data_IF_092580079200
#
_entry.id   IF_092580079200
#
_cell.length_a   1.000
_cell.length_b   1.000
_cell.length_c   1.000
_cell.angle_alpha   90.00
_cell.angle_beta   90.00
_cell.angle_gamma   90.00
#
_symmetry.space_group_name_H-M   'P 1'
#
loop_
_entity.id
_entity.type
_entity.pdbx_description
1 polymer ?
#
# COMPACT_ATOMS: atom_id res chain seq x y z
N UNK A 1 -29.50 34.13 -39.20
CA UNK A 1 -28.14 34.29 -38.74
C UNK A 1 -27.88 32.84 -38.21
N UNK A 2 -27.49 31.37 -38.65
CA UNK A 2 -27.53 30.34 -38.08
C UNK A 2 -25.98 30.26 -37.72
N UNK A 3 -25.41 30.14 -36.58
CA UNK A 3 -24.21 29.92 -36.02
C UNK A 3 -23.78 28.10 -36.18
N UNK A 4 -23.13 27.82 -36.94
CA UNK A 4 -22.80 26.51 -37.60
C UNK A 4 -21.79 26.39 -35.89
N UNK A 5 -22.26 25.18 -35.68
CA UNK A 5 -21.93 24.34 -34.33
C UNK A 5 -21.11 23.23 -34.82
N UNK A 6 -19.85 23.27 -35.50
CA UNK A 6 -19.49 22.45 -36.28
C UNK A 6 -17.94 21.96 -34.94
N UNK A 7 -18.90 21.52 -33.68
CA UNK A 7 -17.60 21.04 -32.92
C UNK A 7 -16.48 20.43 -33.75
N UNK A 8 -15.54 20.63 -33.29
CA UNK A 8 -14.26 19.04 -34.15
C UNK A 8 -14.44 18.30 -33.28
N UNK A 9 -14.96 17.05 -33.71
CA UNK A 9 -14.45 15.86 -33.21
C UNK A 9 -13.09 15.66 -32.97
N UNK A 10 -12.17 15.89 -31.88
CA UNK A 10 -10.93 15.59 -32.00
C UNK A 10 -10.87 14.54 -31.26
N UNK A 11 -10.72 13.21 -32.19
CA UNK A 11 -10.73 12.21 -31.99
C UNK A 11 -9.02 11.43 -31.39
N UNK A 12 -8.79 12.55 -30.10
CA UNK A 12 -8.40 12.19 -29.50
C UNK A 12 -8.28 10.82 -28.70
N UNK A 13 -7.78 9.59 -29.25
CA UNK A 13 -7.57 8.31 -29.12
C UNK A 13 -6.35 8.25 -28.65
N UNK A 14 -6.16 8.17 -27.27
CA UNK A 14 -4.53 8.15 -26.15
C UNK A 14 -4.28 6.75 -27.23
N UNK A 15 -3.09 6.15 -27.70
CA UNK A 15 -2.76 4.93 -28.29
C UNK A 15 -2.74 4.34 -27.15
N UNK A 16 -3.61 3.20 -26.76
CA UNK A 16 -3.37 1.91 -25.98
C UNK A 16 -2.07 1.88 -25.08
N UNK A 17 -2.40 1.88 -24.02
CA UNK A 17 -0.98 1.70 -23.58
C UNK A 17 -0.32 0.86 -23.36
N UNK A 18 1.07 0.21 -23.34
CA UNK A 18 1.92 -0.65 -23.99
C UNK A 18 2.44 -1.15 -22.29
N UNK A 19 3.48 -2.09 -21.95
CA UNK A 19 4.27 -2.34 -21.18
C UNK A 19 3.53 -1.44 -19.86
N UNK A 20 2.59 -1.65 -19.70
CA UNK A 20 1.98 -1.15 -18.29
C UNK A 20 2.95 -2.31 -16.84
N UNK A 21 3.57 -1.08 -15.70
CA UNK A 21 3.93 -1.84 -14.53
C UNK A 21 4.69 -0.76 -13.98
N UNK A 22 5.38 -0.89 -12.96
CA UNK A 22 6.02 -0.90 -12.24
C UNK A 22 7.10 0.52 -12.52
N UNK A 23 7.36 2.08 -12.95
CA UNK A 23 8.21 2.81 -13.43
C UNK A 23 9.26 3.25 -12.71
N UNK A 24 8.62 3.53 -10.94
CA UNK A 24 9.83 4.05 -9.92
C UNK A 24 9.02 3.06 -8.56
N UNK A 25 9.57 3.33 -8.02
CA UNK A 25 9.50 2.34 -6.50
C UNK A 25 10.51 3.26 -5.41
N UNK A 26 9.31 3.60 -3.84
CA UNK A 26 10.08 4.77 -2.98
C UNK A 26 9.80 3.70 -1.51
N UNK A 27 11.01 3.32 -0.95
CA UNK A 27 10.60 2.98 0.07
C UNK A 27 10.78 3.51 1.98
N UNK A 28 10.05 3.70 2.76
CA UNK A 28 10.18 3.93 4.04
C UNK A 28 9.98 2.98 5.01
N UNK A 29 10.93 3.42 5.93
CA UNK A 29 11.01 2.53 7.09
C UNK A 29 10.93 3.33 8.83
N UNK A 30 10.38 3.44 9.53
CA UNK A 30 11.35 4.47 10.30
C UNK A 30 12.71 3.99 11.20
N UNK A 31 13.60 5.13 11.08
CA UNK A 31 14.98 4.58 11.85
C UNK A 31 15.24 4.18 12.78
N UNK A 32 13.78 4.13 14.08
CA UNK A 32 13.58 3.25 15.72
C UNK A 32 13.87 2.08 15.34
N UNK A 33 14.74 1.29 15.72
CA UNK A 33 13.94 0.14 16.04
C UNK A 33 14.08 -0.91 17.13
N UNK A 34 13.39 -2.19 17.00
CA UNK A 34 14.02 -3.08 18.61
C UNK A 34 14.42 -4.13 18.22
N UNK A 35 15.69 -4.50 18.87
CA UNK A 35 16.70 -5.39 18.67
C UNK A 35 15.98 -6.95 19.09
N UNK A 36 14.99 -8.13 18.53
CA UNK A 36 14.82 -8.86 18.81
C UNK A 36 15.49 -9.53 19.95
N UNK A 37 16.93 -9.85 19.84
CA UNK A 37 17.72 -10.50 20.75
C UNK A 37 17.69 -9.45 21.94
N UNK A 38 17.20 -8.54 22.05
CA UNK A 38 16.73 -7.84 23.16
C UNK A 38 15.33 -7.77 24.04
N UNK A 39 14.70 -8.08 23.17
CA UNK A 39 13.07 -8.07 23.25
C UNK A 39 12.98 -9.21 24.05
N UNK A 40 13.67 -10.34 23.26
CA UNK A 40 13.51 -11.94 23.71
C UNK A 40 14.05 -12.11 25.36
N UNK A 41 15.27 -11.24 25.73
CA UNK A 41 15.29 -11.15 26.99
C UNK A 41 14.60 -10.43 27.97
N UNK A 42 14.08 -9.33 27.47
CA UNK A 42 13.32 -8.70 27.89
C UNK A 42 11.77 -9.58 28.51
N UNK A 43 11.32 -10.41 27.73
CA UNK A 43 10.16 -11.46 27.04
C UNK A 43 10.29 -12.47 28.28
N UNK A 44 11.99 -12.73 28.60
CA UNK A 44 12.09 -14.03 29.25
C UNK A 44 11.89 -14.74 28.51
N UNK A 45 11.97 -15.20 26.91
CA UNK A 45 11.81 -15.81 25.94
C UNK A 45 12.69 -16.87 25.40
N UNK A 46 12.57 -18.30 25.38
CA UNK A 46 13.85 -19.24 25.26
C UNK A 46 14.61 -18.36 24.01
N UNK A 47 15.82 -19.11 24.11
CA UNK A 47 16.96 -19.04 23.35
C UNK A 47 17.02 -19.32 22.03
N UNK A 48 17.11 -18.68 20.89
CA UNK A 48 16.64 -18.72 19.38
C UNK A 48 14.89 -18.67 18.92
N UNK A 49 13.72 -18.64 19.67
CA UNK A 49 12.96 -18.07 19.83
C UNK A 49 12.59 -16.94 19.08
N UNK A 50 13.20 -16.32 18.69
CA UNK A 50 12.85 -14.85 18.00
C UNK A 50 13.64 -14.57 16.46
N UNK A 51 14.97 -14.92 17.00
CA UNK A 51 15.74 -14.44 15.99
C UNK A 51 16.51 -15.74 15.29
N UNK A 52 15.69 -16.90 15.44
CA UNK A 52 15.82 -18.46 14.76
C UNK A 52 14.30 -18.76 14.69
N UNK A 53 13.40 -19.05 15.75
CA UNK A 53 12.26 -19.19 15.42
C UNK A 53 11.47 -18.47 13.92
N UNK A 54 11.45 -17.50 14.70
CA UNK A 54 11.08 -16.46 13.65
C UNK A 54 11.93 -16.00 12.58
N UNK A 55 13.14 -15.98 12.37
CA UNK A 55 13.94 -15.61 11.69
C UNK A 55 13.97 -13.80 11.61
N UNK A 56 13.64 -13.12 13.07
CA UNK A 56 13.50 -11.18 12.50
C UNK A 56 14.93 -11.64 13.55
N UNK A 57 15.70 -10.00 13.00
CA UNK A 57 16.24 -9.37 13.68
C UNK A 57 16.72 -7.94 13.90
N UNK A 58 15.60 -7.47 13.56
CA UNK A 58 14.74 -6.14 13.98
C UNK A 58 13.79 -5.67 13.93
N UNK A 59 12.68 -4.93 14.70
CA UNK A 59 11.58 -4.72 14.44
C UNK A 59 11.26 -3.47 14.53
N UNK A 60 11.12 -2.76 13.48
CA UNK A 60 10.78 -0.70 12.72
C UNK A 60 9.64 -0.68 13.79
N UNK A 61 9.66 0.92 14.33
CA UNK A 61 8.99 0.88 15.23
C UNK A 61 8.40 2.76 14.54
N UNK A 62 7.34 3.40 14.42
CA UNK A 62 6.96 4.41 14.60
C UNK A 62 7.29 5.42 16.03
N UNK A 63 7.98 6.88 16.02
CA UNK A 63 7.35 7.41 17.54
C UNK A 63 6.62 7.95 17.72
N UNK A 64 6.06 8.62 18.50
CA UNK A 64 4.41 8.95 18.88
C UNK A 64 4.49 10.23 17.85
N UNK A 65 5.03 10.79 17.25
CA UNK A 65 5.30 11.99 16.48
C UNK A 65 4.74 11.25 14.80
N UNK A 66 5.10 10.06 14.23
CA UNK A 66 5.00 9.45 13.17
C UNK A 66 3.46 9.26 13.34
N UNK A 67 3.32 8.26 14.67
CA UNK A 67 1.89 7.29 14.90
C UNK A 67 0.68 8.64 14.81
N UNK A 68 1.12 10.16 15.48
CA UNK A 68 -0.15 11.05 16.09
C UNK A 68 -0.04 12.17 15.21
N UNK A 69 0.91 12.50 14.34
CA UNK A 69 1.04 13.73 13.64
C UNK A 69 1.53 14.24 12.26
N UNK A 70 2.30 15.33 12.11
CA UNK A 70 2.50 15.68 10.56
C UNK A 70 3.82 14.80 9.97
N UNK A 71 4.38 14.53 10.33
CA UNK A 71 5.13 13.19 9.35
C UNK A 71 4.19 11.79 9.33
N UNK A 72 3.45 12.03 8.57
CA UNK A 72 2.38 10.60 8.36
C UNK A 72 4.27 9.98 7.13
N UNK A 73 4.04 8.90 7.60
CA UNK A 73 5.57 7.90 6.93
C UNK A 73 4.66 7.63 5.42
N UNK A 74 3.58 7.64 5.15
CA UNK A 74 3.31 7.34 3.80
C UNK A 74 3.57 8.51 3.24
N UNK A 75 3.38 10.16 3.75
CA UNK A 75 3.50 11.01 3.40
C UNK A 75 5.19 11.28 2.63
N UNK A 76 6.29 10.88 3.79
CA UNK A 76 7.20 10.47 3.41
C UNK A 76 7.71 9.47 2.48
N UNK A 77 7.25 8.68 2.16
CA UNK A 77 7.21 7.86 0.97
C UNK A 77 7.15 8.65 -0.65
N UNK A 78 5.91 9.09 -0.54
CA UNK A 78 5.34 9.52 -1.67
C UNK A 78 6.13 11.09 -2.05
N UNK A 79 6.45 12.00 -1.20
CA UNK A 79 7.15 12.99 -1.17
C UNK A 79 8.86 12.30 -1.51
N UNK A 80 9.17 11.31 -0.94
CA UNK A 80 10.46 10.84 -1.33
C UNK A 80 10.47 10.14 -2.78
N UNK A 81 9.09 9.61 -3.10
CA UNK A 81 9.21 9.61 -5.00
C UNK A 81 8.98 10.78 -5.76
N UNK A 82 8.46 11.49 -5.40
CA UNK A 82 8.20 12.62 -6.14
C UNK A 82 9.50 13.39 -6.38
N UNK A 83 10.56 13.42 -5.28
CA UNK A 83 11.09 14.05 -4.88
C UNK A 83 12.24 13.37 -6.47
N UNK A 84 12.80 12.08 -5.92
CA UNK A 84 14.10 11.30 -6.07
C UNK A 84 13.99 10.80 -7.29
N UNK A 85 12.28 10.76 -8.10
CA UNK A 85 12.58 9.92 -9.70
C UNK A 85 12.27 11.41 -10.13
N UNK A 86 12.07 12.75 -9.41
CA UNK A 86 11.55 13.70 -10.49
C UNK A 86 10.25 14.11 -11.04
N UNK A 87 9.15 13.55 -10.10
CA UNK A 87 7.84 13.41 -10.54
C UNK A 87 7.15 14.75 -10.57
N UNK A 88 6.72 15.02 -11.70
CA UNK A 88 6.10 16.17 -11.96
C UNK A 88 4.11 16.26 -10.93
N UNK A 89 4.16 16.53 -9.77
CA UNK A 89 2.60 16.59 -9.10
C UNK A 89 1.96 16.29 -9.85
N UNK A 90 1.51 17.24 -11.37
CA UNK A 90 0.69 17.62 -12.19
C UNK A 90 0.56 16.21 -12.87
N UNK A 91 1.24 15.54 -13.36
CA UNK A 91 1.54 14.30 -14.06
C UNK A 91 0.41 12.99 -13.45
N UNK A 92 0.31 13.11 -12.27
CA UNK A 92 -0.64 12.22 -11.44
C UNK A 92 -1.89 12.54 -11.82
N UNK A 93 -2.32 11.32 -12.10
CA UNK A 93 -4.26 11.15 -12.72
C UNK A 93 -5.08 9.93 -11.47
N UNK A 94 -4.47 9.68 -11.09
CA UNK A 94 -4.64 8.23 -9.92
C UNK A 94 -3.58 7.88 -9.08
N UNK A 95 -4.63 7.96 -7.50
CA UNK A 95 -3.74 7.90 -6.38
C UNK A 95 -4.55 6.70 -5.51
N UNK A 96 -4.47 5.79 -5.30
CA UNK A 96 -5.31 4.11 -4.04
C UNK A 96 -3.82 4.01 -3.30
N UNK A 97 -4.64 3.50 -2.19
CA UNK A 97 -3.93 3.12 -1.03
C UNK A 97 -4.44 1.96 -0.41
N UNK A 98 -3.68 1.35 -0.49
CA UNK A 98 -3.58 -0.33 0.44
C UNK A 98 -2.92 -0.05 2.30
N UNK A 99 -3.75 0.04 3.15
CA UNK A 99 -3.92 0.05 4.26
C UNK A 99 -4.74 -0.67 5.25
N UNK A 100 -4.30 -1.31 6.37
CA UNK A 100 -5.56 -1.72 6.97
C UNK A 100 -5.82 -1.12 8.51
N UNK A 101 -4.80 0.10 8.65
CA UNK A 101 -4.40 0.81 9.47
C UNK A 101 -5.49 2.12 8.81
N UNK A 102 -6.66 2.25 9.05
CA UNK A 102 -7.59 3.31 8.36
C UNK A 102 -8.43 3.84 9.67
N UNK A 103 -8.68 5.50 9.33
CA UNK A 103 -10.21 6.07 10.37
C UNK A 103 -11.23 5.62 9.41
N UNK A 104 -12.47 5.28 10.14
CA UNK A 104 -13.41 4.67 9.62
C UNK A 104 -14.05 5.23 8.70
N UNK A 105 -13.59 6.47 8.55
CA UNK A 105 -14.44 7.36 7.15
C UNK A 105 -13.81 8.38 5.77
N UNK A 106 -12.52 9.08 6.90
CA UNK A 106 -11.76 9.83 6.09
C UNK A 106 -10.64 8.57 5.63
N UNK A 107 -10.53 8.75 4.08
CA UNK A 107 -9.56 8.04 3.79
C UNK A 107 -8.16 8.41 3.90
N UNK A 108 -7.18 7.95 3.79
CA UNK A 108 -5.60 8.02 3.79
C UNK A 108 -5.26 8.55 2.36
N UNK A 109 -6.02 8.63 1.30
CA UNK A 109 -5.61 8.99 0.42
C UNK A 109 -6.27 10.44 0.22
N UNK A 110 -6.95 10.42 1.06
CA UNK A 110 -7.60 12.55 1.16
C UNK A 110 -6.20 13.30 2.10
N UNK A 111 -5.82 12.46 2.76
CA UNK A 111 -4.47 13.43 3.63
C UNK A 111 -3.37 13.36 2.58
N UNK A 112 -3.00 12.54 1.90
CA UNK A 112 -2.02 12.59 0.88
C UNK A 112 -1.59 13.60 -0.18
N UNK A 113 -3.11 14.11 -0.52
CA UNK A 113 -3.90 14.99 -1.59
C UNK A 113 -3.03 16.47 -0.96
N UNK A 114 -2.85 16.83 0.20
CA UNK A 114 -2.08 17.75 0.70
C UNK A 114 -0.95 18.02 0.14
N UNK A 115 0.00 16.67 -0.44
CA UNK A 115 1.64 16.83 -1.82
C UNK A 115 1.20 17.75 -2.82
N UNK A 116 0.00 17.49 -3.02
CA UNK A 116 -0.87 17.80 -4.53
C UNK A 116 -1.12 19.41 -4.69
N UNK A 117 -1.74 20.09 -3.71
CA UNK A 117 -2.49 21.12 -3.26
C UNK A 117 -1.93 22.17 -3.80
N UNK A 118 -0.29 22.55 -3.39
CA UNK A 118 0.36 23.09 -3.81
C UNK A 118 0.53 23.80 -5.48
N UNK A 119 0.66 22.04 -6.19
CA UNK A 119 0.53 22.27 -7.53
C UNK A 119 -0.90 22.35 -8.32
N UNK A 120 -1.75 22.59 -7.08
CA UNK A 120 -2.94 23.03 -8.21
C UNK A 120 -4.13 21.85 -8.61
N UNK A 121 -2.90 19.88 -8.77
CA UNK A 121 -4.09 19.21 -9.15
C UNK A 121 -4.69 18.25 -7.88
N UNK A 122 -6.02 18.80 -8.08
CA UNK A 122 -7.05 18.48 -7.33
C UNK A 122 -7.91 17.01 -8.35
N UNK A 123 -7.31 17.33 -9.08
CA UNK A 123 -8.19 16.17 -10.19
C UNK A 123 -7.66 14.51 -9.93
N UNK A 124 -7.63 13.97 -9.13
CA UNK A 124 -7.01 12.91 -8.90
C UNK A 124 -7.73 11.64 -8.30
N UNK A 125 -8.08 10.65 -9.65
CA UNK A 125 -8.77 9.29 -8.89
C UNK A 125 -8.05 8.50 -8.17
N UNK A 126 -9.08 7.51 -7.65
CA UNK A 126 -8.94 6.22 -6.42
C UNK A 126 -9.36 7.18 -4.80
N UNK A 127 -8.93 5.47 -3.81
CA UNK A 127 -8.98 5.84 -2.84
C UNK A 127 -8.62 4.71 -1.95
N UNK A 128 -9.28 4.10 -0.55
CA UNK A 128 -8.39 3.28 0.13
C UNK A 128 -8.98 1.93 -0.57
N UNK A 129 -8.03 0.80 -0.21
CA UNK A 129 -8.33 -0.53 -0.43
C UNK A 129 -8.25 -1.38 0.62
N UNK A 130 -8.77 -2.01 1.63
CA UNK A 130 -8.46 -2.43 2.55
C UNK A 130 -8.95 -4.07 2.30
N UNK A 131 -7.67 -5.23 2.81
CA UNK A 131 -8.22 -6.45 3.22
C UNK A 131 -6.89 -7.08 3.63
N UNK A 132 -6.95 -6.65 5.13
CA UNK A 132 -5.25 -7.29 5.71
C UNK A 132 -4.41 -6.80 4.72
N UNK A 133 -3.38 -7.35 5.06
CA UNK A 133 -2.03 -7.18 3.68
C UNK A 133 -2.33 -7.41 2.47
N UNK A 134 -3.52 -7.48 2.12
CA UNK A 134 -3.40 -7.84 0.41
C UNK A 134 -4.08 -6.50 -0.12
N UNK A 135 -4.55 -5.74 0.79
CA UNK A 135 -5.06 -3.92 0.20
C UNK A 135 -3.80 -3.53 -0.53
N UNK A 136 -2.54 -3.79 -0.25
CA UNK A 136 -1.90 -3.20 -1.62
C UNK A 136 -1.55 -3.64 -2.73
N UNK A 137 -2.00 -4.98 -2.86
CA UNK A 137 -1.64 -5.73 -4.10
C UNK A 137 -3.44 -5.28 -5.05
N UNK A 138 -4.20 -4.76 -4.00
CA UNK A 138 -5.68 -4.87 -4.83
C UNK A 138 -5.73 -3.14 -5.40
N UNK A 139 -4.94 -2.19 -4.70
CA UNK A 139 -4.81 -1.19 -4.93
C UNK A 139 -3.94 -0.92 -6.43
N UNK A 140 -2.64 -1.63 -6.31
CA UNK A 140 -1.92 -2.30 -7.46
C UNK A 140 -2.61 -2.74 -8.73
N UNK A 141 -3.86 -3.33 -8.90
CA UNK A 141 -4.53 -4.21 -9.76
C UNK A 141 -5.20 -2.76 -10.17
N UNK A 142 -5.94 -2.35 -9.21
CA UNK A 142 -7.02 -0.74 -9.70
C UNK A 142 -6.17 -0.06 -10.46
N UNK A 143 -4.73 0.20 -9.83
CA UNK A 143 -4.10 1.57 -10.71
C UNK A 143 -3.66 0.87 -12.46
N UNK A 144 -3.50 -0.37 -12.46
CA UNK A 144 -3.21 -1.16 -13.56
C UNK A 144 -4.64 -0.83 -14.53
N UNK A 145 -5.08 -1.66 -13.90
CA UNK A 145 -6.37 -1.62 -14.69
C UNK A 145 -7.08 -0.20 -15.26
N UNK A 146 -6.79 0.74 -14.69
CA UNK A 146 -7.11 2.08 -14.70
C UNK A 146 -6.48 2.60 -15.85
N UNK A 147 -5.00 2.78 -15.78
CA UNK A 147 -4.16 3.16 -17.15
C UNK A 147 -4.74 2.57 -18.32
N UNK A 148 -4.79 1.22 -18.14
CA UNK A 148 -5.25 0.35 -19.44
C UNK A 148 -6.94 0.50 -19.86
N UNK A 149 -7.00 1.04 -19.16
CA UNK A 149 -8.87 1.62 -19.23
C UNK A 149 -9.22 1.86 -20.27
N UNK A 150 -10.83 2.75 -20.68
CA UNK A 150 -10.60 3.93 -21.25
C UNK A 150 -10.91 5.38 -20.98
N UNK A 151 -10.99 5.07 -19.43
CA UNK A 151 -10.92 6.32 -18.68
C UNK A 151 -9.51 6.73 -18.26
N UNK A 152 -8.37 6.22 -18.98
CA UNK A 152 -6.69 6.65 -18.90
C UNK A 152 -7.11 8.45 -19.23
N UNK A 153 -6.14 8.47 -18.78
CA UNK A 153 -6.17 10.35 -19.07
C UNK A 153 -4.64 10.69 -19.66
N UNK A 154 -3.69 9.49 -19.85
CA UNK A 154 -2.33 9.73 -20.09
C UNK A 154 -1.64 10.20 -19.08
N UNK A 155 -2.00 10.52 -17.57
CA UNK A 155 -1.43 10.91 -16.67
C UNK A 155 -0.71 9.43 -15.58
N UNK A 156 -0.18 9.22 -14.93
CA UNK A 156 0.47 8.04 -14.15
C UNK A 156 -0.35 7.91 -12.71
N UNK A 157 0.03 6.77 -12.20
CA UNK A 157 -0.69 6.32 -10.99
C UNK A 157 0.29 6.23 -10.22
N UNK A 158 -0.27 6.38 -8.58
CA UNK A 158 0.59 6.28 -7.50
C UNK A 158 0.00 5.32 -6.95
N UNK A 159 0.40 4.59 -6.11
CA UNK A 159 0.06 3.11 -5.68
C UNK A 159 0.83 3.38 -4.43
N UNK A 160 0.07 3.00 -3.02
CA UNK A 160 0.50 3.54 -1.50
C UNK A 160 0.27 2.13 -0.92
N UNK A 161 0.97 1.60 -0.32
CA UNK A 161 1.32 0.72 0.77
C UNK A 161 2.03 0.49 1.86
N UNK A 162 1.53 0.71 3.06
CA UNK A 162 1.59 1.50 4.49
C UNK A 162 1.02 0.74 5.49
N UNK A 163 1.44 0.41 6.63
CA UNK A 163 1.05 -0.01 7.38
C UNK A 163 2.16 -0.19 8.82
N UNK A 164 1.02 -0.12 9.80
CA UNK A 164 1.56 -0.13 11.46
C UNK A 164 0.73 -1.71 12.06
N UNK A 165 2.40 -2.51 12.14
CA UNK A 165 1.27 -3.89 12.85
C UNK A 165 1.73 -3.87 14.05
N UNK A 166 0.72 -3.65 14.97
CA UNK A 166 0.75 -3.70 16.16
C UNK A 166 0.09 -4.62 16.99
N UNK A 167 0.87 -5.34 17.81
CA UNK A 167 -0.09 -6.66 18.62
C UNK A 167 0.31 -6.14 20.04
N UNK A 168 -0.96 -7.09 20.63
CA UNK A 168 -0.88 -6.64 22.10
C UNK A 168 0.03 -7.45 22.58
N UNK A 169 0.06 -8.18 24.00
CA UNK A 169 1.15 -8.52 24.71
C UNK A 169 1.02 -9.87 24.71
N UNK A 170 2.16 -10.68 24.25
CA UNK A 170 2.21 -12.01 23.73
C UNK A 170 2.92 -12.98 22.48
N UNK A 171 2.73 -13.64 22.21
CA UNK A 171 3.86 -14.47 21.60
C UNK A 171 4.10 -13.38 20.04
N UNK A 172 2.87 -12.79 19.48
CA UNK A 172 2.74 -11.93 18.72
C UNK A 172 3.39 -10.49 18.49
N UNK A 173 3.72 -10.49 19.63
CA UNK A 173 4.64 -8.90 19.75
C UNK A 173 5.83 -8.88 18.52
N UNK A 174 6.14 -9.94 18.88
CA UNK A 174 7.63 -9.70 17.85
C UNK A 174 7.72 -9.93 16.66
N UNK A 175 6.44 -9.68 15.82
CA UNK A 175 6.01 -10.18 14.73
C UNK A 175 5.51 -9.02 13.86
N UNK A 176 5.42 -7.83 15.13
CA UNK A 176 5.02 -6.10 14.23
C UNK A 176 6.05 -5.48 13.56
N UNK A 177 5.64 -4.23 12.74
CA UNK A 177 6.67 -3.31 12.61
C UNK A 177 5.73 -2.89 11.52
N UNK A 178 6.12 -1.30 11.36
CA UNK A 178 6.04 -0.46 10.23
C UNK A 178 6.74 -0.20 9.25
N UNK A 179 5.89 0.21 8.14
CA UNK A 179 6.45 0.30 6.76
C UNK A 179 5.42 1.04 5.63
N UNK A 180 6.09 1.78 4.81
CA UNK A 180 5.59 1.98 3.36
C UNK A 180 6.38 2.14 1.93
N UNK A 181 5.30 1.59 1.34
CA UNK A 181 5.94 1.88 -0.31
C UNK A 181 5.10 2.40 -1.24
N UNK A 182 5.53 3.48 -2.26
CA UNK A 182 5.18 4.49 -2.65
C UNK A 182 5.68 3.80 -4.19
N UNK A 183 4.50 3.62 -5.14
CA UNK A 183 5.07 2.93 -6.73
C UNK A 183 4.30 4.29 -7.50
N UNK A 184 5.09 4.22 -8.30
CA UNK A 184 4.77 4.84 -9.45
C UNK A 184 4.25 3.80 -10.93
N UNK A 185 3.32 4.07 -11.27
CA UNK A 185 2.75 2.65 -12.15
C UNK A 185 2.55 3.95 -13.22
N UNK A 186 3.32 3.30 -14.66
CA UNK A 186 3.59 4.00 -16.29
C UNK A 186 3.32 3.01 -17.24
N UNK A 187 2.98 3.48 -18.59
CA UNK A 187 3.71 2.45 -19.49
C UNK A 187 4.75 2.83 -20.06
N UNK A 188 5.11 1.30 -20.71
CA UNK A 188 6.99 1.64 -21.10
C UNK A 188 7.38 1.14 -19.73
N UNK A 189 7.39 0.79 -19.22
CA UNK A 189 7.81 0.20 -17.39
C UNK A 189 8.56 -0.57 -17.52
N UNK A 190 10.16 -0.11 -16.70
CA UNK A 190 11.10 -1.50 -16.82
C UNK A 190 10.30 -3.16 -15.84
N UNK A 191 9.76 -2.99 -15.12
CA UNK A 191 8.46 -4.00 -14.37
C UNK A 191 7.08 -4.14 -15.09
N UNK A 192 7.46 -4.89 -15.80
CA UNK A 192 6.33 -5.06 -16.50
C UNK A 192 4.98 -5.72 -16.05
N UNK A 193 4.24 -5.28 -16.19
CA UNK A 193 3.10 -6.36 -15.41
C UNK A 193 2.72 -7.28 -16.13
N UNK A 194 2.39 -8.53 -16.20
CA UNK A 194 1.47 -9.67 -17.08
C UNK A 194 0.07 -9.92 -16.68
N UNK A 195 -0.52 -9.73 -17.72
CA UNK A 195 -1.98 -10.35 -17.34
C UNK A 195 -2.18 -11.79 -16.95
N UNK A 196 -0.88 -12.19 -16.30
CA UNK A 196 -1.32 -13.57 -15.75
C UNK A 196 -1.01 -13.65 -14.60
N UNK A 197 -2.05 -13.84 -13.60
CA UNK A 197 -2.23 -14.11 -11.80
C UNK A 197 -3.00 -15.11 -11.69
N UNK A 198 -3.21 -15.96 -10.61
CA UNK A 198 -4.05 -16.65 -9.75
C UNK A 198 -4.90 -15.82 -8.59
N UNK A 199 -5.98 -16.35 -7.99
CA UNK A 199 -6.59 -15.28 -6.87
C UNK A 199 -7.10 -16.09 -6.42
N UNK A 200 -7.34 -16.44 -4.38
CA UNK A 200 -8.07 -17.18 -3.50
C UNK A 200 -8.00 -16.41 -2.49
N UNK A 201 -9.84 -16.21 -2.69
CA UNK A 201 -10.44 -15.01 -1.65
C UNK A 201 -11.56 -16.35 -1.03
N UNK A 202 -10.93 -16.30 0.65
CA UNK A 202 -12.03 -17.54 1.04
C UNK A 202 -12.68 -16.86 2.16
N UNK A 203 -13.66 -17.18 3.23
CA UNK A 203 -14.16 -16.36 4.16
C UNK A 203 -13.17 -17.22 5.25
N UNK A 204 -12.62 -17.03 6.32
CA UNK A 204 -11.67 -17.37 7.11
C UNK A 204 -12.11 -16.15 8.23
N UNK A 205 -11.50 -16.64 9.75
CA UNK A 205 -11.26 -15.77 10.89
C UNK A 205 -10.30 -16.09 11.50
N UNK A 206 -8.81 -16.00 10.98
CA UNK A 206 -7.58 -16.32 11.19
C UNK A 206 -7.28 -14.94 11.93
N UNK A 207 -7.17 -14.12 10.78
CA UNK A 207 -6.77 -12.90 11.10
C UNK A 207 -7.62 -11.70 11.36
N UNK A 208 -7.95 -10.86 12.37
CA UNK A 208 -9.00 -9.46 12.03
C UNK A 208 -9.02 -8.81 13.80
N UNK A 209 -9.58 -7.56 12.91
CA UNK A 209 -9.89 -6.62 14.21
C UNK A 209 -11.38 -6.20 14.08
N UNK A 210 -11.67 -6.98 15.04
CA UNK A 210 -13.28 -6.69 15.24
C UNK A 210 -13.68 -5.38 16.44
N UNK A 211 -12.50 -5.31 17.53
CA UNK A 211 -12.73 -4.54 18.31
C UNK A 211 -12.10 -2.74 17.76
N UNK A 212 -13.00 -1.75 17.40
CA UNK A 212 -13.04 -0.67 16.95
C UNK A 212 -12.16 0.26 18.08
N UNK A 213 -12.15 0.32 19.38
CA UNK A 213 -11.66 0.78 19.97
C UNK A 213 -9.77 0.41 20.63
N UNK A 214 -9.74 -1.11 19.63
CA UNK A 214 -8.07 -1.21 20.13
C UNK A 214 -7.27 -1.62 18.27
N UNK A 215 -6.24 -1.69 18.64
CA UNK A 215 -5.40 -1.51 17.06
C UNK A 215 -5.06 -3.16 17.30
N UNK A 216 -4.79 -3.57 18.71
CA UNK A 216 -5.00 -5.28 18.44
C UNK A 216 -5.91 -5.97 17.58
N UNK A 217 -5.18 -7.11 16.58
CA UNK A 217 -5.71 -7.90 15.94
C UNK A 217 -6.46 -9.29 17.03
N UNK A 218 -7.63 -10.03 16.71
CA UNK A 218 -8.11 -11.28 17.29
C UNK A 218 -7.09 -11.98 16.02
N UNK A 219 -6.16 -12.97 16.50
CA UNK A 219 -5.61 -13.87 15.92
C UNK A 219 -5.58 -15.68 15.97
N UNK A 220 -5.67 -16.35 15.78
CA UNK A 220 -5.67 -17.87 15.53
C UNK A 220 -4.95 -17.94 14.87
N UNK A 221 -3.08 -18.11 15.07
CA UNK A 221 -1.67 -18.71 14.36
C UNK A 221 -1.66 -19.71 13.84
N UNK A 222 -2.27 -20.97 14.29
CA UNK A 222 -2.62 -22.11 13.62
C UNK A 222 -3.41 -21.97 12.53
N UNK A 223 -4.30 -21.34 12.41
CA UNK A 223 -5.62 -21.29 11.25
C UNK A 223 -4.71 -20.29 10.34
N UNK A 224 -3.83 -18.98 10.95
CA UNK A 224 -3.50 -18.29 9.80
C UNK A 224 -2.52 -18.96 9.47
N UNK A 225 -1.78 -19.95 9.42
CA UNK A 225 -0.83 -20.54 9.07
C UNK A 225 -1.70 -21.40 7.80
N UNK A 226 -2.59 -22.26 8.08
CA UNK A 226 -3.11 -22.88 7.52
C UNK A 226 -3.64 -22.49 6.35
N UNK A 227 -4.77 -21.14 6.36
CA UNK A 227 -5.46 -20.36 5.58
C UNK A 227 -4.09 -20.08 4.71
N UNK A 228 -3.41 -19.20 4.90
CA UNK A 228 -2.12 -19.05 4.23
C UNK A 228 -1.16 -19.76 3.42
N UNK A 229 -0.80 -20.86 3.51
CA UNK A 229 -0.57 -22.29 2.79
C UNK A 229 -1.65 -22.62 1.79
N UNK A 230 -3.03 -22.68 2.00
CA UNK A 230 -4.25 -22.92 1.48
C UNK A 230 -4.62 -22.33 0.38
N UNK A 231 -4.21 -21.02 0.30
CA UNK A 231 -4.30 -19.72 0.05
C UNK A 231 -3.03 -19.96 -1.50
N UNK A 232 -1.93 -20.12 -0.74
CA UNK A 232 -0.81 -19.73 -1.93
C UNK A 232 -1.03 -21.12 -2.49
N UNK A 233 -1.74 -22.24 -2.42
CA UNK A 233 -1.88 -23.26 -3.72
C UNK A 233 -3.15 -23.16 -4.70
N UNK A 234 -3.98 -22.91 -3.84
CA UNK A 234 -5.25 -22.44 -4.62
C UNK A 234 -4.86 -21.31 -5.70
N UNK A 235 -3.95 -20.13 -5.24
CA UNK A 235 -3.99 -19.08 -6.13
C UNK A 235 -2.99 -19.50 -7.41
N UNK A 236 -2.33 -20.45 -6.91
CA UNK A 236 -0.74 -21.30 -8.18
C UNK A 236 -1.80 -22.30 -9.44
N UNK A 237 -2.68 -23.07 -8.93
CA UNK A 237 -3.29 -23.71 -9.42
C UNK A 237 -4.52 -22.83 -10.65
#
# INVERSE_FOLDING_TARGET
>A
MTISTTTPIINNQLPRPKDVGILAMEVYFPCRCISEADLKVFDGAPQGKYTVGLGQEYMAWPDDLLIAGILNFRSTAVAGLLEKFNVDPKSIGRLDVGTDTINKSKSVKTTLMDLFAESGNFDIEGINSRNACHGGTAALFNAINWIESRSWDGRNAIVVAGDIAVYAEGAARPAGGAGCIAILISPNAPVVFKPIHGNYICNTYDFYKPNLSSEYPVVDGPVSIVTCVAALDGAYT
#
